data_IF_238663518815
#
_entry.id   IF_238663518815
#
_cell.length_a   1.000
_cell.length_b   1.000
_cell.length_c   1.000
_cell.angle_alpha   90.00
_cell.angle_beta   90.00
_cell.angle_gamma   90.00
#
_symmetry.space_group_name_H-M   'P 1'
#
loop_
_entity.id
_entity.type
_entity.pdbx_description
1 polymer ?
#
# COMPACT_ATOMS: atom_id res chain seq x y z
N UNK A 1 9.73 77.86 -4.81
CA UNK A 1 9.14 78.07 -5.90
C UNK A 1 7.85 77.48 -5.96
N UNK A 2 6.73 78.32 -5.24
CA UNK A 2 6.21 79.30 -5.73
C UNK A 2 4.66 77.99 -6.44
N UNK A 3 3.94 78.15 -6.40
CA UNK A 3 2.74 78.88 -5.83
C UNK A 3 1.27 77.97 -5.79
N UNK A 4 0.86 77.79 -4.44
CA UNK A 4 -0.47 78.27 -4.30
C UNK A 4 -2.02 77.38 -5.26
N UNK A 5 -3.17 76.67 -4.36
CA UNK A 5 -4.41 77.44 -4.00
C UNK A 5 -5.44 77.42 -5.17
N UNK A 6 -6.61 77.12 -5.19
CA UNK A 6 -7.55 77.59 -4.69
C UNK A 6 -8.91 76.07 -3.82
N UNK A 7 -9.24 76.80 -3.06
CA UNK A 7 -10.23 75.97 -2.68
C UNK A 7 -11.76 76.49 -3.45
N UNK A 8 -12.68 75.93 -3.90
CA UNK A 8 -13.98 76.55 -4.25
C UNK A 8 -14.95 75.29 -3.02
N UNK A 9 -16.07 76.02 -2.42
CA UNK A 9 -16.88 75.38 -1.73
C UNK A 9 -17.99 76.17 -1.88
N UNK A 10 -18.94 75.27 -2.60
CA UNK A 10 -20.62 75.53 -2.28
C UNK A 10 -21.24 73.91 -3.02
N UNK A 11 -22.03 73.66 -2.54
CA UNK A 11 -23.64 73.34 -1.90
C UNK A 11 -24.42 72.66 -1.57
N UNK A 12 -24.95 72.98 -0.64
CA UNK A 12 -26.07 71.77 0.07
C UNK A 12 -27.42 71.68 -0.91
N UNK A 13 -27.54 70.56 -1.06
CA UNK A 13 -29.05 70.29 -1.72
C UNK A 13 -29.43 69.22 -0.80
N UNK A 14 -30.35 69.25 0.33
CA UNK A 14 -30.84 68.12 1.20
C UNK A 14 -32.62 67.63 0.25
N UNK A 15 -32.56 66.27 -0.06
CA UNK A 15 -33.47 65.41 -0.25
C UNK A 15 -33.67 64.33 0.11
N UNK A 16 -35.27 63.56 0.50
CA UNK A 16 -35.19 62.98 1.20
C UNK A 16 -35.17 61.43 1.64
N UNK A 17 -35.14 61.34 3.04
CA UNK A 17 -35.10 59.66 2.97
C UNK A 17 -36.38 58.88 2.91
N UNK A 18 -36.29 57.47 1.72
CA UNK A 18 -36.99 56.41 1.62
C UNK A 18 -36.78 55.38 2.12
N UNK A 19 -36.78 55.32 3.31
CA UNK A 19 -36.69 53.58 3.60
C UNK A 19 -37.57 52.80 3.00
N UNK A 20 -36.48 51.85 2.23
CA UNK A 20 -36.66 50.95 1.40
C UNK A 20 -35.96 49.71 2.87
N UNK A 21 -37.24 48.87 3.50
CA UNK A 21 -37.22 47.55 3.83
C UNK A 21 -36.30 46.74 2.78
N UNK A 22 -35.29 46.73 2.77
CA UNK A 22 -34.68 45.32 1.92
C UNK A 22 -34.95 44.43 2.54
N UNK A 23 -36.06 43.38 2.25
CA UNK A 23 -35.70 42.27 2.57
C UNK A 23 -34.10 40.87 2.11
N UNK A 24 -33.77 41.26 3.50
CA UNK A 24 -32.77 40.44 3.07
C UNK A 24 -32.96 38.79 3.24
N UNK A 25 -32.67 38.44 2.30
CA UNK A 25 -33.03 36.91 1.81
C UNK A 25 -31.98 36.09 2.31
N UNK A 26 -31.59 35.64 3.71
CA UNK A 26 -30.88 34.47 3.92
C UNK A 26 -30.65 33.46 3.48
N UNK A 27 -29.86 33.18 2.07
CA UNK A 27 -30.19 31.86 1.48
C UNK A 27 -29.14 31.17 2.42
N UNK A 28 -29.31 30.83 2.75
CA UNK A 28 -28.71 29.28 3.83
C UNK A 28 -27.86 28.55 2.85
N UNK A 29 -26.98 28.39 2.05
CA UNK A 29 -26.36 27.40 1.62
C UNK A 29 -26.18 26.28 2.68
N UNK A 30 -26.75 25.18 2.08
CA UNK A 30 -26.34 24.16 2.71
C UNK A 30 -24.80 23.31 2.89
N UNK A 31 -24.26 23.89 4.00
CA UNK A 31 -22.93 23.29 4.06
C UNK A 31 -22.85 21.93 3.46
N UNK A 32 -22.80 21.33 2.28
CA UNK A 32 -21.95 19.82 1.90
C UNK A 32 -20.83 19.20 2.92
N UNK A 33 -21.39 19.08 4.01
CA UNK A 33 -20.26 18.18 4.79
C UNK A 33 -19.67 17.21 4.02
N UNK A 34 -18.72 17.53 3.48
CA UNK A 34 -17.91 16.35 2.84
C UNK A 34 -17.95 15.68 3.43
N UNK A 35 -18.04 14.29 3.18
CA UNK A 35 -18.10 13.16 4.43
C UNK A 35 -16.49 12.70 3.81
N UNK A 36 -15.90 12.97 4.58
CA UNK A 36 -14.44 11.75 4.58
C UNK A 36 -14.72 10.48 4.21
N UNK A 37 -13.66 10.04 3.04
CA UNK A 37 -14.36 8.96 2.31
C UNK A 37 -13.94 7.76 3.98
N UNK A 38 -14.77 7.14 4.35
CA UNK A 38 -14.74 6.17 4.84
C UNK A 38 -13.78 5.13 5.23
N UNK A 39 -12.99 4.69 6.14
CA UNK A 39 -12.10 3.67 5.99
C UNK A 39 -12.70 2.12 5.76
N UNK A 40 -12.27 1.42 5.10
CA UNK A 40 -13.14 -0.24 4.90
C UNK A 40 -13.20 -0.20 6.23
N UNK A 41 -14.29 -0.88 6.26
CA UNK A 41 -14.65 -2.15 7.51
C UNK A 41 -13.26 -2.29 8.24
N UNK A 42 -12.39 -2.44 9.29
CA UNK A 42 -11.63 -3.28 9.64
C UNK A 42 -12.63 -4.64 10.26
N UNK A 43 -12.15 -5.25 9.43
CA UNK A 43 -12.18 -7.15 9.57
C UNK A 43 -11.84 -7.19 11.00
N UNK A 44 -12.30 -6.94 12.57
CA UNK A 44 -11.77 -7.29 13.71
C UNK A 44 -10.83 -7.94 13.51
N UNK A 45 -9.72 -7.85 13.75
CA UNK A 45 -8.32 -8.80 13.76
C UNK A 45 -8.28 -9.26 15.23
N UNK A 46 -8.42 -10.81 15.18
CA UNK A 46 -8.28 -11.18 16.80
C UNK A 46 -7.14 -10.90 17.78
N UNK A 47 -7.13 -10.41 18.60
CA UNK A 47 -6.35 -9.98 19.46
C UNK A 47 -4.92 -10.79 19.83
N UNK A 48 -5.80 -12.12 19.49
CA UNK A 48 -4.09 -13.51 20.10
C UNK A 48 -3.46 -12.87 18.55
N UNK A 49 -4.04 -12.87 17.21
CA UNK A 49 -3.24 -12.49 16.20
C UNK A 49 -2.27 -11.33 16.05
N UNK A 50 -3.06 -9.99 16.98
CA UNK A 50 -1.94 -9.32 17.02
C UNK A 50 -1.02 -9.35 17.86
N UNK A 51 -0.88 -10.27 19.11
CA UNK A 51 0.22 -10.52 19.82
C UNK A 51 1.22 -11.66 19.05
N UNK A 52 0.40 -12.28 18.37
CA UNK A 52 1.62 -13.09 17.53
C UNK A 52 2.50 -12.33 16.38
N UNK A 53 2.18 -11.37 15.61
CA UNK A 53 2.60 -9.91 14.77
C UNK A 53 3.28 -9.64 15.82
N UNK A 54 3.10 -9.22 16.89
CA UNK A 54 3.97 -8.25 17.65
C UNK A 54 5.32 -8.93 17.74
N UNK A 55 5.34 -10.49 18.73
CA UNK A 55 6.26 -11.10 18.74
C UNK A 55 7.32 -11.13 18.11
N UNK A 56 6.98 -11.89 16.30
CA UNK A 56 7.12 -11.93 15.20
C UNK A 56 8.58 -10.73 14.80
N UNK A 57 7.51 -9.59 15.03
CA UNK A 57 8.00 -7.78 14.48
C UNK A 57 9.33 -7.97 15.79
N UNK A 58 9.62 -8.73 17.16
CA UNK A 58 10.34 -8.36 17.84
C UNK A 58 11.40 -9.38 18.36
N UNK A 59 11.22 -10.58 17.04
CA UNK A 59 12.29 -11.30 17.17
C UNK A 59 13.64 -11.19 16.24
N UNK A 60 14.68 -11.38 16.47
CA UNK A 60 15.94 -11.30 15.82
C UNK A 60 16.09 -12.21 15.04
N UNK A 61 16.38 -12.49 13.32
CA UNK A 61 16.87 -14.02 12.78
C UNK A 61 18.10 -14.46 13.00
N UNK A 62 17.75 -15.91 13.11
CA UNK A 62 19.02 -16.80 13.21
C UNK A 62 19.19 -16.98 11.39
N UNK A 63 20.79 -17.16 11.36
CA UNK A 63 21.23 -17.01 9.54
C UNK A 63 20.40 -18.32 9.41
N UNK A 64 20.00 -18.62 8.52
CA UNK A 64 19.69 -19.78 7.65
C UNK A 64 20.11 -19.56 6.43
N UNK A 65 21.01 -20.64 5.25
CA UNK A 65 21.18 -20.90 4.25
C UNK A 65 21.54 -19.84 3.44
N UNK A 66 22.90 -19.23 3.87
CA UNK A 66 23.71 -18.13 3.27
C UNK A 66 23.80 -18.80 2.00
N UNK A 67 23.96 -19.68 0.99
CA UNK A 67 24.19 -20.15 -0.26
C UNK A 67 22.85 -20.13 -0.74
N UNK A 68 21.93 -20.60 -0.45
CA UNK A 68 20.41 -19.70 -1.17
C UNK A 68 19.90 -18.78 -1.40
N UNK A 69 20.12 -17.66 -0.44
CA UNK A 69 20.17 -16.55 -0.58
C UNK A 69 21.19 -16.09 -1.58
N UNK A 70 22.31 -16.34 -1.42
CA UNK A 70 23.33 -15.56 -2.67
C UNK A 70 22.59 -15.92 -3.50
N UNK A 71 22.46 -17.23 -4.19
CA UNK A 71 21.66 -17.69 -5.54
C UNK A 71 20.65 -16.73 -5.70
N UNK A 72 19.54 -16.68 -5.02
CA UNK A 72 18.13 -16.11 -5.06
C UNK A 72 18.49 -14.87 -5.54
N UNK A 73 19.52 -13.83 -4.44
CA UNK A 73 20.08 -12.47 -5.13
C UNK A 73 20.30 -11.85 -5.68
N UNK A 74 21.30 -13.01 -6.58
CA UNK A 74 21.92 -13.26 -7.91
C UNK A 74 21.20 -12.53 -9.00
N UNK A 75 20.13 -13.67 -9.31
CA UNK A 75 18.90 -14.04 -9.85
C UNK A 75 17.81 -12.92 -10.01
N UNK A 76 17.68 -12.46 -9.03
CA UNK A 76 16.80 -10.95 -8.63
C UNK A 76 17.24 -9.87 -9.00
N UNK A 77 18.63 -9.78 -8.70
CA UNK A 77 18.91 -8.39 -8.70
C UNK A 77 19.14 -7.54 -10.20
N UNK A 78 19.07 -8.43 -11.28
CA UNK A 78 18.53 -8.00 -12.60
C UNK A 78 17.00 -7.62 -12.46
N UNK A 79 16.52 -8.01 -12.07
CA UNK A 79 14.92 -8.44 -12.14
C UNK A 79 14.21 -6.83 -11.42
N UNK A 80 14.96 -6.63 -10.30
CA UNK A 80 14.54 -5.53 -9.27
C UNK A 80 15.21 -3.66 -10.26
N UNK A 81 16.75 -3.64 -11.04
CA UNK A 81 16.97 -2.73 -11.48
C UNK A 81 16.40 -1.94 -12.09
N UNK A 82 15.25 -2.22 -13.17
CA UNK A 82 14.17 -1.13 -13.34
C UNK A 82 13.40 -0.54 -12.98
N UNK A 83 13.45 -0.80 -11.73
CA UNK A 83 12.42 -0.16 -10.48
C UNK A 83 13.47 0.71 -9.83
N UNK A 84 15.05 0.24 -9.22
CA UNK A 84 15.12 1.16 -8.44
C UNK A 84 16.49 0.98 -8.80
N UNK A 85 17.07 2.21 -9.29
CA UNK A 85 18.20 2.60 -10.10
C UNK A 85 19.73 2.70 -9.23
N UNK A 86 19.81 3.05 -7.57
CA UNK A 86 20.81 2.83 -6.87
C UNK A 86 21.07 1.54 -6.20
N UNK A 87 22.04 1.06 -7.10
CA UNK A 87 22.81 -0.41 -6.68
C UNK A 87 22.68 -0.84 -4.80
N UNK A 88 23.22 0.19 -3.70
CA UNK A 88 23.18 -0.11 -2.66
C UNK A 88 21.54 -0.52 -2.48
N UNK A 89 20.67 0.55 -2.55
CA UNK A 89 19.40 0.45 -2.33
C UNK A 89 18.50 -0.96 -3.02
N UNK A 90 18.95 -1.74 -3.83
CA UNK A 90 18.40 -2.44 -4.51
C UNK A 90 18.83 -3.71 -3.55
N UNK A 91 20.27 -3.96 -3.51
CA UNK A 91 21.26 -4.84 -2.35
C UNK A 91 20.29 -5.13 -0.99
N UNK A 92 19.95 -3.62 -0.53
CA UNK A 92 19.40 -3.65 0.90
C UNK A 92 18.09 -4.07 0.76
N UNK A 93 16.52 -3.67 -0.07
CA UNK A 93 15.61 -4.12 -0.32
C UNK A 93 15.51 -6.06 -0.45
N UNK A 94 16.69 -6.54 -1.35
CA UNK A 94 16.53 -7.98 -1.91
C UNK A 94 16.94 -8.89 -0.67
N UNK A 95 18.11 -8.43 0.66
CA UNK A 95 18.56 -8.93 1.51
C UNK A 95 17.20 -9.43 2.84
N UNK A 96 16.72 -8.04 2.88
CA UNK A 96 15.75 -7.74 3.87
C UNK A 96 14.32 -8.29 3.22
N UNK A 97 13.91 -8.60 2.19
CA UNK A 97 13.10 -9.56 1.29
C UNK A 97 13.46 -10.88 1.73
N UNK A 98 14.58 -11.10 1.15
CA UNK A 98 14.83 -12.92 1.69
C UNK A 98 14.83 -13.17 2.75
N UNK A 99 15.09 -12.55 3.64
CA UNK A 99 15.29 -12.63 5.10
C UNK A 99 13.70 -12.91 5.81
N UNK A 100 12.55 -12.09 5.57
CA UNK A 100 11.22 -11.43 6.31
C UNK A 100 10.76 -12.34 5.78
N UNK A 101 10.54 -13.03 4.25
CA UNK A 101 10.05 -13.70 3.35
C UNK A 101 10.29 -15.36 3.80
N UNK A 102 11.68 -15.78 4.12
CA UNK A 102 11.99 -16.67 4.79
C UNK A 102 11.49 -17.20 5.81
N UNK A 103 11.71 -16.19 6.97
CA UNK A 103 11.06 -15.83 8.24
C UNK A 103 9.73 -16.70 8.51
N UNK A 104 8.52 -16.34 7.21
CA UNK A 104 7.45 -16.43 7.55
C UNK A 104 7.25 -17.90 6.60
N UNK A 105 8.39 -18.47 6.01
CA UNK A 105 7.74 -19.61 4.91
C UNK A 105 7.29 -18.48 3.65
N UNK A 106 7.36 -17.78 3.52
CA UNK A 106 6.63 -17.43 2.01
C UNK A 106 7.64 -16.82 1.05
N UNK A 107 7.18 -17.44 -0.17
CA UNK A 107 8.56 -17.37 -1.59
C UNK A 107 8.87 -16.18 -1.65
N UNK A 108 10.40 -15.11 -1.51
CA UNK A 108 10.45 -13.89 -1.44
C UNK A 108 9.86 -13.44 -3.15
N UNK A 109 9.70 -14.09 -4.62
CA UNK A 109 9.42 -13.38 -5.43
C UNK A 109 8.17 -13.20 -5.31
N UNK A 110 7.50 -13.31 -4.66
CA UNK A 110 5.94 -13.44 -4.06
C UNK A 110 5.65 -11.71 -3.18
N UNK A 111 6.98 -11.71 -2.42
CA UNK A 111 7.04 -10.43 -1.91
C UNK A 111 7.79 -9.17 -2.88
N UNK A 112 8.51 -9.58 -3.75
CA UNK A 112 8.61 -8.65 -4.88
C UNK A 112 7.56 -8.22 -5.69
N UNK A 113 6.34 -9.42 -5.99
CA UNK A 113 5.52 -9.35 -7.03
C UNK A 113 4.56 -8.47 -6.52
N UNK A 114 4.01 -8.77 -4.93
CA UNK A 114 3.40 -7.70 -4.31
C UNK A 114 4.08 -6.27 -4.26
N UNK A 115 5.60 -6.29 -4.05
CA UNK A 115 5.68 -4.70 -3.94
C UNK A 115 5.59 -3.95 -5.02
N UNK A 116 6.16 -5.05 -6.17
CA UNK A 116 5.93 -3.97 -8.08
C UNK A 116 4.19 -3.34 -7.71
N UNK A 117 3.85 -4.12 -7.38
CA UNK A 117 2.28 -3.60 -7.44
C UNK A 117 1.64 -2.92 -6.53
N UNK A 118 1.97 -2.83 -5.27
CA UNK A 118 1.62 -1.76 -4.31
C UNK A 118 2.57 -0.55 -4.74
N UNK A 119 3.54 -0.10 -4.58
CA UNK A 119 4.57 1.01 -5.05
C UNK A 119 5.14 1.08 -6.10
N UNK A 120 5.61 0.18 -7.07
CA UNK A 120 6.55 0.00 -7.98
C UNK A 120 8.12 0.50 -7.65
N UNK A 121 8.25 -0.48 -6.08
CA UNK A 121 9.27 -0.24 -5.49
C UNK A 121 9.88 1.52 -5.06
N UNK A 122 8.46 2.02 -5.04
CA UNK A 122 8.99 3.46 -4.63
C UNK A 122 9.03 3.59 -3.23
N UNK A 123 10.06 3.66 -2.35
CA UNK A 123 9.92 3.41 -0.86
C UNK A 123 9.39 4.64 0.19
N UNK A 124 9.16 5.66 -0.98
CA UNK A 124 8.13 7.01 -0.38
C UNK A 124 6.70 7.05 -0.76
N UNK A 125 6.17 6.06 -1.77
CA UNK A 125 4.82 6.25 -2.22
C UNK A 125 3.92 6.07 -0.65
N UNK A 126 2.66 6.87 -1.45
CA UNK A 126 1.52 7.43 -0.51
C UNK A 126 0.67 7.33 -1.10
N UNK A 127 -0.36 6.53 -0.61
CA UNK A 127 -1.62 6.30 -1.35
C UNK A 127 -2.81 7.31 -0.77
N UNK A 128 -3.63 7.70 -1.65
CA UNK A 128 -4.57 8.48 -1.14
C UNK A 128 -5.79 7.75 0.09
N UNK A 129 -5.33 6.50 0.53
CA UNK A 129 -5.87 5.99 1.61
C UNK A 129 -4.79 6.37 2.70
N UNK A 130 -3.53 6.76 2.49
CA UNK A 130 -2.54 7.15 3.77
C UNK A 130 -1.85 5.69 3.77
N UNK A 131 -1.48 4.26 2.48
CA UNK A 131 -0.74 3.55 3.23
C UNK A 131 0.75 3.68 2.34
N UNK A 132 1.48 3.66 3.28
CA UNK A 132 3.16 3.99 3.16
C UNK A 132 4.11 2.83 2.47
N UNK A 133 4.69 3.61 2.19
CA UNK A 133 6.16 2.70 1.24
C UNK A 133 5.74 1.53 0.27
N UNK A 134 7.29 0.37 0.06
CA UNK A 134 7.21 -0.58 -0.59
C UNK A 134 6.19 -1.48 -0.76
N UNK A 135 5.46 -1.67 0.74
CA UNK A 135 4.57 -2.74 0.54
C UNK A 135 3.00 -2.08 0.75
N UNK A 136 3.07 -0.57 0.87
CA UNK A 136 1.61 0.12 1.07
C UNK A 136 1.21 -0.17 2.43
N UNK A 137 2.17 0.05 3.40
CA UNK A 137 1.40 -1.01 4.80
C UNK A 137 0.13 0.24 5.59
N UNK A 138 -0.54 0.34 6.19
CA UNK A 138 -1.05 0.97 6.32
C UNK A 138 -0.95 1.98 7.87
N UNK A 139 -0.54 3.30 8.12
CA UNK A 139 0.11 3.46 9.56
C UNK A 139 -0.70 2.75 10.72
N UNK A 140 -1.75 2.49 10.84
CA UNK A 140 -2.12 2.18 12.14
C UNK A 140 -1.43 0.71 12.72
N UNK A 141 -1.08 0.03 11.43
CA UNK A 141 -0.46 -1.06 11.71
C UNK A 141 0.87 -1.11 12.74
N UNK A 142 1.47 0.44 13.02
CA UNK A 142 2.20 0.44 14.09
C UNK A 142 1.77 0.58 15.13
N UNK A 143 0.69 0.81 15.48
CA UNK A 143 -0.04 0.78 16.83
C UNK A 143 -0.41 -0.25 17.60
N UNK A 144 -0.76 -1.42 16.40
CA UNK A 144 -1.39 -2.60 16.41
C UNK A 144 -0.30 -4.04 16.59
N UNK A 145 0.76 -3.80 15.77
CA UNK A 145 1.51 -4.98 15.67
C UNK A 145 3.08 -3.94 15.85
N UNK A 146 3.61 -3.13 15.78
CA UNK A 146 4.71 -2.24 16.50
C UNK A 146 4.91 -0.95 17.64
N UNK A 147 5.70 0.02 16.70
CA UNK A 147 6.20 1.04 17.51
C UNK A 147 5.08 2.12 16.85
N UNK A 148 4.28 3.21 17.66
CA UNK A 148 3.86 4.36 16.96
C UNK A 148 4.89 5.33 16.03
N UNK A 149 6.50 5.06 16.60
CA UNK A 149 7.25 6.17 15.97
C UNK A 149 7.91 5.35 14.72
N UNK A 150 7.68 4.17 14.55
CA UNK A 150 7.89 3.23 13.21
C UNK A 150 7.92 4.12 11.69
N UNK A 151 8.85 4.36 10.94
CA UNK A 151 8.64 4.69 10.01
C UNK A 151 8.70 3.83 8.90
N UNK A 152 7.26 4.07 8.14
CA UNK A 152 6.91 3.45 7.37
C UNK A 152 7.74 3.54 5.35
N UNK A 153 8.65 4.57 6.00
CA UNK A 153 8.89 5.04 4.69
C UNK A 153 10.53 4.16 4.85
N UNK A 154 10.93 4.06 5.51
CA UNK A 154 12.17 2.88 5.84
C UNK A 154 12.22 1.57 5.10
N UNK A 155 13.28 1.31 4.15
CA UNK A 155 13.02 0.00 4.05
C UNK A 155 12.75 -1.27 5.02
N UNK A 156 13.60 -1.21 5.55
CA UNK A 156 13.67 -2.35 6.70
C UNK A 156 12.30 -2.48 7.31
N UNK A 157 12.05 -1.25 7.83
CA UNK A 157 10.71 -1.51 8.49
C UNK A 157 9.61 -1.46 8.04
N UNK A 158 9.53 -1.39 6.65
CA UNK A 158 7.98 -1.35 5.73
C UNK A 158 8.10 -2.74 4.85
N UNK A 159 9.56 -3.11 4.87
CA UNK A 159 8.94 -5.01 4.30
C UNK A 159 8.81 -5.74 5.68
N UNK A 160 8.90 -5.41 6.83
CA UNK A 160 9.13 -6.49 7.82
C UNK A 160 7.64 -6.45 8.56
N UNK A 161 6.47 -5.11 8.47
CA UNK A 161 5.32 -5.22 8.90
C UNK A 161 4.96 -5.64 7.17
N UNK A 162 5.08 -5.83 5.88
CA UNK A 162 4.15 -5.72 4.86
C UNK A 162 3.98 -7.30 5.24
N UNK A 163 5.36 -8.20 4.88
CA UNK A 163 5.67 -9.29 5.28
C UNK A 163 5.13 -10.03 6.18
N UNK A 164 4.84 -9.62 7.44
CA UNK A 164 4.36 -10.14 8.63
C UNK A 164 2.99 -9.92 8.55
N UNK A 165 1.84 -8.69 7.94
CA UNK A 165 0.61 -8.70 7.47
C UNK A 165 0.54 -9.89 6.46
N UNK A 166 1.45 -9.89 5.22
CA UNK A 166 0.76 -11.05 4.44
C UNK A 166 1.10 -12.64 4.85
N UNK A 167 1.99 -12.97 5.74
CA UNK A 167 1.83 -14.18 6.47
C UNK A 167 0.56 -14.57 7.02
N UNK A 168 0.06 -13.53 8.20
CA UNK A 168 -1.03 -13.81 8.79
C UNK A 168 -1.73 -13.63 8.14
N UNK A 169 -2.07 -12.98 7.11
CA UNK A 169 -3.21 -13.19 5.82
C UNK A 169 -3.89 -14.32 5.30
N UNK A 170 -2.19 -15.51 5.01
CA UNK A 170 -1.83 -16.57 4.47
C UNK A 170 -2.56 -17.76 5.51
N UNK A 171 -1.89 -17.14 6.82
CA UNK A 171 -2.51 -18.17 7.97
C UNK A 171 -4.05 -18.29 7.62
N UNK A 172 -4.82 -17.06 7.49
CA UNK A 172 -6.28 -16.45 7.90
C UNK A 172 -7.32 -17.36 7.06
N UNK A 173 -6.15 -17.42 5.54
CA UNK A 173 -6.98 -17.79 4.44
C UNK A 173 -6.71 -19.52 4.24
N UNK A 174 -6.31 -19.78 5.22
CA UNK A 174 -5.72 -21.36 5.14
C UNK A 174 -4.81 -21.78 4.28
N UNK A 175 -4.04 -21.16 3.53
CA UNK A 175 -3.18 -21.27 2.27
C UNK A 175 -3.70 -20.68 1.29
N UNK A 176 -5.10 -20.15 1.05
CA UNK A 176 -5.74 -19.44 -0.19
C UNK A 176 -4.70 -18.44 -0.42
N UNK A 177 -3.57 -18.31 -1.81
CA UNK A 177 -3.23 -16.89 -1.91
C UNK A 177 -3.80 -15.68 -2.14
N UNK A 178 -5.42 -16.14 -2.96
CA UNK A 178 -5.88 -15.38 -4.24
C UNK A 178 -6.79 -14.95 -2.71
N UNK A 179 -7.56 -15.20 -1.75
CA UNK A 179 -8.06 -14.82 -0.42
C UNK A 179 -7.11 -13.88 0.40
N UNK A 180 -6.26 -14.30 0.60
CA UNK A 180 -4.81 -13.89 1.61
C UNK A 180 -4.50 -12.45 0.92
N UNK A 181 -4.14 -12.20 -0.68
CA UNK A 181 -3.92 -10.85 -1.35
C UNK A 181 -5.10 -10.16 -1.23
N UNK A 182 -6.37 -10.94 -1.42
CA UNK A 182 -7.74 -9.60 -1.53
C UNK A 182 -7.75 -9.24 -0.03
N UNK A 183 -7.39 -9.39 1.05
CA UNK A 183 -7.67 -9.64 2.05
C UNK A 183 -6.11 -8.15 2.82
N UNK A 184 -4.99 -8.59 2.25
CA UNK A 184 -3.96 -7.84 2.15
C UNK A 184 -4.22 -6.46 1.87
N UNK A 185 -5.17 -6.35 0.55
CA UNK A 185 -5.22 -5.23 -0.29
C UNK A 185 -6.66 -4.07 0.45
N UNK A 186 -7.63 -5.10 1.47
CA UNK A 186 -8.91 -4.74 1.82
C UNK A 186 -9.87 -5.22 0.87
N UNK A 187 -9.73 -6.02 -0.29
CA UNK A 187 -10.41 -6.49 -1.92
C UNK A 187 -11.19 -7.07 -1.73
N UNK A 188 -11.48 -8.25 -0.21
CA UNK A 188 -11.87 -8.95 -0.09
C UNK A 188 -13.40 -9.77 -1.03
N UNK A 189 -13.07 -10.60 -1.58
CA UNK A 189 -14.12 -11.03 -2.39
C UNK A 189 -14.11 -10.15 -3.86
N UNK A 190 -13.13 -9.87 -4.27
CA UNK A 190 -12.70 -9.12 -5.62
C UNK A 190 -11.66 -9.72 -6.25
N UNK A 191 -11.25 -9.94 -7.47
CA UNK A 191 -9.91 -10.81 -7.69
C UNK A 191 -9.32 -9.90 -8.66
N UNK A 192 -9.30 -8.52 -8.86
CA UNK A 192 -8.48 -7.81 -9.58
C UNK A 192 -7.46 -7.37 -9.21
N UNK A 193 -7.37 -6.83 -7.89
CA UNK A 193 -5.83 -7.07 -6.82
C UNK A 193 -4.98 -8.16 -7.36
N UNK A 194 -5.42 -9.52 -6.62
CA UNK A 194 -4.95 -10.67 -6.24
C UNK A 194 -4.49 -10.95 -7.45
N UNK A 195 -5.00 -10.94 -8.75
CA UNK A 195 -4.46 -11.34 -10.03
C UNK A 195 -3.48 -10.88 -10.56
N UNK A 196 -3.32 -9.36 -10.56
CA UNK A 196 -2.66 -8.04 -10.70
C UNK A 196 -0.93 -9.06 -10.27
N UNK A 197 -1.46 -9.48 -8.77
CA UNK A 197 0.05 -9.55 -7.69
C UNK A 197 0.32 -11.25 -8.50
N UNK A 198 -0.09 -11.87 -8.76
CA UNK A 198 -0.49 -13.05 -9.16
C UNK A 198 0.23 -13.39 -10.49
N UNK A 199 0.03 -11.83 -11.53
CA UNK A 199 0.19 -12.16 -13.26
C UNK A 199 1.74 -11.76 -12.69
N UNK A 200 2.32 -10.43 -11.67
CA UNK A 200 3.43 -9.85 -11.80
C UNK A 200 4.36 -11.45 -11.17
N UNK A 201 3.56 -12.00 -10.53
CA UNK A 201 4.87 -13.31 -9.45
C UNK A 201 5.47 -13.85 -10.89
N UNK A 202 4.35 -14.23 -11.64
CA UNK A 202 4.39 -15.27 -12.35
C UNK A 202 5.15 -14.99 -13.82
N UNK A 203 5.17 -13.68 -14.24
CA UNK A 203 5.66 -13.25 -15.40
C UNK A 203 6.83 -12.33 -15.06
N UNK A 204 7.13 -12.69 -14.10
CA UNK A 204 8.59 -11.75 -14.00
C UNK A 204 9.79 -11.65 -12.57
N UNK A 205 8.94 -12.26 -11.77
CA UNK A 205 9.42 -12.71 -10.52
C UNK A 205 9.86 -14.19 -10.38
N UNK A 206 8.97 -15.38 -9.86
CA UNK A 206 9.37 -16.58 -10.23
C UNK A 206 10.72 -16.97 -11.00
N UNK A 207 11.55 -17.38 -9.94
CA UNK A 207 12.40 -18.09 -10.25
C UNK A 207 12.40 -19.36 -10.27
N UNK A 208 11.57 -20.34 -9.60
CA UNK A 208 11.53 -21.68 -9.92
C UNK A 208 10.33 -22.04 -10.67
N UNK A 209 10.60 -23.16 -10.96
CA UNK A 209 9.14 -24.15 -12.00
C UNK A 209 8.00 -24.14 -10.63
N UNK A 210 6.56 -24.03 -11.53
CA UNK A 210 5.56 -24.27 -10.89
C UNK A 210 5.05 -25.66 -9.78
N UNK A 211 5.83 -26.08 -10.12
CA UNK A 211 5.96 -27.20 -9.15
C UNK A 211 5.91 -27.53 -7.59
N UNK A 212 7.07 -26.80 -7.29
CA UNK A 212 7.13 -26.26 -6.09
C UNK A 212 6.66 -25.91 -5.36
N UNK A 213 5.36 -25.36 -5.74
CA UNK A 213 4.68 -24.27 -4.93
C UNK A 213 3.47 -24.93 -4.44
N UNK A 214 3.03 -25.19 -3.34
CA UNK A 214 1.52 -26.09 -2.72
C UNK A 214 0.74 -24.48 -2.60
N UNK A 215 1.06 -23.47 -2.38
CA UNK A 215 0.01 -22.67 -2.26
C UNK A 215 -0.48 -22.16 -3.82
N UNK A 216 0.14 -21.83 -4.54
CA UNK A 216 -0.56 -21.92 -6.04
C UNK A 216 -1.31 -23.03 -6.85
N UNK A 217 -1.28 -23.77 -6.22
CA UNK A 217 -1.71 -25.30 -6.66
C UNK A 217 -3.53 -24.92 -5.67
N UNK A 218 -3.61 -24.50 -4.67
CA UNK A 218 -4.56 -24.62 -3.56
C UNK A 218 -5.27 -23.41 -4.21
N UNK A 219 -5.13 -22.57 -4.40
CA UNK A 219 -5.74 -21.17 -5.34
C UNK A 219 -6.46 -20.85 -6.23
N UNK A 220 -5.46 -21.62 -7.61
CA UNK A 220 -5.89 -22.37 -8.41
C UNK A 220 -7.29 -23.39 -9.01
N UNK A 221 -7.65 -24.08 -7.63
CA UNK A 221 -8.56 -25.19 -7.66
C UNK A 221 -10.10 -24.82 -7.37
N UNK A 222 -9.87 -23.93 -6.55
CA UNK A 222 -11.14 -23.24 -5.89
C UNK A 222 -12.24 -22.23 -7.13
N UNK A 223 -10.95 -21.48 -7.96
CA UNK A 223 -11.87 -20.98 -9.34
C UNK A 223 -11.86 -21.64 -10.27
N UNK A 224 -13.18 -21.40 -10.82
CA UNK A 224 -13.34 -22.35 -11.96
C UNK A 224 -12.05 -22.05 -12.76
N UNK A 225 -11.77 -23.18 -14.10
CA UNK A 225 -10.69 -23.22 -15.05
C UNK A 225 -10.99 -22.04 -16.08
N UNK A 226 -11.65 -21.33 -16.27
CA UNK A 226 -11.88 -20.27 -16.81
C UNK A 226 -10.85 -18.94 -16.77
N UNK A 227 -10.53 -18.69 -15.03
CA UNK A 227 -9.35 -17.81 -14.66
C UNK A 227 -8.18 -18.00 -14.69
N UNK A 228 -8.27 -19.31 -14.80
CA UNK A 228 -6.75 -19.93 -15.04
C UNK A 228 -5.94 -20.43 -17.06
N UNK A 229 -6.97 -20.08 -17.48
CA UNK A 229 -6.89 -20.76 -19.18
C UNK A 229 -6.28 -18.98 -19.70
N UNK A 230 -7.21 -18.24 -19.05
CA UNK A 230 -6.39 -16.66 -19.72
C UNK A 230 -5.22 -16.55 -20.04
N UNK A 231 -4.60 -17.22 -19.04
CA UNK A 231 -2.86 -17.00 -18.80
C UNK A 231 -2.54 -17.48 -19.83
N UNK A 232 -2.94 -18.81 -20.66
CA UNK A 232 -2.44 -19.44 -21.23
C UNK A 232 -2.45 -18.74 -23.10
N UNK A 233 -3.63 -17.86 -23.26
CA UNK A 233 -3.55 -17.52 -24.41
C UNK A 233 -2.93 -15.89 -24.85
N UNK A 234 -1.88 -15.75 -24.19
CA UNK A 234 -0.91 -14.16 -24.22
C UNK A 234 0.55 -14.76 -24.32
N UNK A 235 0.53 -15.99 -25.22
CA UNK A 235 2.18 -16.56 -25.89
C UNK A 235 0.91 -16.72 -27.13
N UNK A 236 1.11 -15.73 -28.15
CA UNK A 236 1.56 -15.56 -29.27
C UNK A 236 1.90 -14.13 -29.67
#
# INVERSE_FOLDING_TARGET
MSDRNRLDVIAMSRSPVRRRIGFALLLALPLLASAAPSQPPRDEIDPAVIDALARTMSEELDQGDHFDAQVWLLSSAPKIARYVSVEKERELILRIVYREATRHKIDPDLVLALMQVESKFDRFAVSSAGAQGLMQVMPFWRIEIGRPQDNLTQIETNIRYGTTILAQYLVEARGDLIDALARYNGSRGRLNYPELVVYAYRARWQTQTTDDLPQLRAGCMNYSLAACSTVRSARH
#
